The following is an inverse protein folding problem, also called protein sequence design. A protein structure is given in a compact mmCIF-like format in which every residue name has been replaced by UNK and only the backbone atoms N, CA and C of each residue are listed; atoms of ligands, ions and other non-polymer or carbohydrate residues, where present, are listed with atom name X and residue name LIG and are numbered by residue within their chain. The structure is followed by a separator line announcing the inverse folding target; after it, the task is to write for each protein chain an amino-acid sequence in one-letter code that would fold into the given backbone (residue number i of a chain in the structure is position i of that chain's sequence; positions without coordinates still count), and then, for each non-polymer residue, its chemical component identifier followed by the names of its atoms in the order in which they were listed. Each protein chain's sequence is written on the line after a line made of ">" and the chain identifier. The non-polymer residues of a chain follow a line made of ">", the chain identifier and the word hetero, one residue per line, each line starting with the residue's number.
data_IF_250498055775
#
_entry.id   IF_250498055775
#
_cell.length_a   1.000
_cell.length_b   1.000
_cell.length_c   1.000
_cell.angle_alpha   90.00
_cell.angle_beta   90.00
_cell.angle_gamma   90.00
#
_symmetry.space_group_name_H-M   'P 1'
#
loop_
_entity.id
_entity.type
_entity.pdbx_description
1 polymer ?
#
# COMPACT_ATOMS: atom_id res chain seq x y z
N UNK A 1 26.76 33.90 -45.44
CA UNK A 1 25.53 33.28 -44.68
C UNK A 1 25.15 31.88 -43.78
N UNK A 2 25.17 31.25 -44.90
CA UNK A 2 25.19 29.95 -44.26
C UNK A 2 26.16 28.98 -42.98
N UNK A 3 27.53 29.97 -43.18
CA UNK A 3 28.41 29.30 -42.49
C UNK A 3 27.86 29.44 -40.68
N UNK A 4 27.52 31.24 -40.57
CA UNK A 4 27.07 31.48 -39.39
C UNK A 4 26.16 30.82 -38.64
N UNK A 5 25.08 30.23 -40.01
CA UNK A 5 23.68 29.96 -39.29
C UNK A 5 23.74 28.27 -38.78
N UNK A 6 25.31 27.96 -39.27
CA UNK A 6 25.51 26.31 -38.99
C UNK A 6 26.49 26.51 -37.62
N UNK A 7 27.00 27.54 -37.26
CA UNK A 7 27.56 27.19 -36.42
C UNK A 7 26.89 27.85 -34.96
N UNK A 8 25.85 28.34 -35.51
CA UNK A 8 24.86 29.08 -34.35
C UNK A 8 23.50 27.77 -34.04
N UNK A 9 23.49 27.12 -35.28
CA UNK A 9 22.84 25.82 -34.86
C UNK A 9 23.43 24.82 -34.10
N UNK A 10 24.52 24.70 -34.19
CA UNK A 10 25.57 23.64 -33.58
C UNK A 10 25.89 24.29 -32.06
N UNK A 11 26.09 25.62 -31.92
CA UNK A 11 25.90 25.91 -30.44
C UNK A 11 24.99 25.75 -29.80
N UNK A 12 23.82 26.07 -30.83
CA UNK A 12 21.87 25.76 -29.74
C UNK A 12 22.08 24.46 -29.34
N UNK A 13 22.33 23.38 -30.82
CA UNK A 13 22.20 22.12 -30.14
C UNK A 13 23.44 21.67 -28.80
N UNK A 14 24.24 21.60 -29.05
CA UNK A 14 25.34 22.22 -27.70
C UNK A 14 24.74 22.45 -26.59
N UNK A 15 24.45 23.56 -26.40
CA UNK A 15 23.11 24.23 -25.33
C UNK A 15 22.16 22.91 -25.30
N UNK A 16 21.59 22.55 -25.88
CA UNK A 16 20.64 22.04 -25.26
C UNK A 16 20.91 20.08 -24.80
N UNK A 17 22.01 19.93 -25.63
CA UNK A 17 22.23 18.85 -25.24
C UNK A 17 23.33 19.08 -23.20
N UNK A 18 23.92 19.60 -23.47
CA UNK A 18 24.44 20.71 -21.88
C UNK A 18 23.41 20.24 -21.13
N UNK A 19 22.45 21.28 -21.32
CA UNK A 19 21.09 21.45 -20.23
C UNK A 19 20.53 20.48 -20.28
N UNK A 20 20.35 19.52 -21.26
CA UNK A 20 19.67 18.13 -20.43
C UNK A 20 20.48 17.31 -19.52
N UNK A 21 21.79 16.94 -20.03
CA UNK A 21 22.82 16.35 -19.65
C UNK A 21 22.84 17.12 -18.44
N UNK A 22 23.05 18.28 -17.33
CA UNK A 22 23.19 18.79 -16.52
C UNK A 22 21.62 18.03 -15.55
N UNK A 23 21.02 18.50 -16.19
CA UNK A 23 19.59 18.24 -15.79
C UNK A 23 19.28 17.08 -15.47
N UNK A 24 19.04 16.15 -16.37
CA UNK A 24 19.41 14.55 -15.91
C UNK A 24 20.07 13.91 -14.65
N UNK A 25 21.42 14.67 -14.41
CA UNK A 25 22.51 14.16 -13.53
C UNK A 25 21.78 14.87 -12.54
N UNK A 26 21.49 15.99 -12.39
CA UNK A 26 20.81 16.77 -11.13
C UNK A 26 20.07 16.02 -10.64
N UNK A 27 18.83 15.76 -11.43
CA UNK A 27 17.91 14.92 -11.09
C UNK A 27 18.14 13.19 -10.33
N UNK A 28 18.58 12.69 -11.04
CA UNK A 28 19.64 11.34 -10.85
C UNK A 28 20.16 11.54 -9.06
N UNK A 29 20.84 12.44 -9.10
CA UNK A 29 21.37 12.56 -7.66
C UNK A 29 20.10 12.78 -6.75
N UNK A 30 19.20 13.72 -6.79
CA UNK A 30 18.09 13.85 -6.15
C UNK A 30 17.45 12.63 -5.74
N UNK A 31 17.20 11.96 -6.59
CA UNK A 31 16.42 10.78 -6.58
C UNK A 31 16.94 9.68 -6.24
N UNK A 32 18.21 9.19 -5.94
CA UNK A 32 19.66 8.86 -5.28
C UNK A 32 19.27 9.02 -3.54
N UNK A 33 19.21 10.58 -2.88
CA UNK A 33 19.45 10.98 -1.84
C UNK A 33 17.82 11.01 -1.42
N UNK A 34 16.75 11.01 -1.84
CA UNK A 34 15.01 10.66 -1.80
C UNK A 34 15.29 9.27 -1.76
N UNK A 35 15.80 8.13 -2.30
CA UNK A 35 15.81 7.20 -2.14
C UNK A 35 16.84 6.50 -1.03
N UNK A 36 18.03 6.97 -0.54
CA UNK A 36 18.40 6.82 0.67
C UNK A 36 17.67 7.03 2.05
N UNK A 37 17.29 8.46 2.01
CA UNK A 37 16.22 9.00 3.03
C UNK A 37 15.02 8.12 3.19
N UNK A 38 14.56 7.62 2.37
CA UNK A 38 13.07 6.42 2.57
C UNK A 38 13.41 5.27 3.02
N UNK A 39 14.93 4.72 2.62
CA UNK A 39 15.24 3.48 3.35
C UNK A 39 15.53 3.63 4.41
N UNK A 40 16.46 4.63 4.88
CA UNK A 40 16.66 5.10 5.99
C UNK A 40 15.87 4.90 7.22
N UNK A 41 14.46 5.36 6.56
CA UNK A 41 13.28 6.04 7.70
C UNK A 41 12.64 4.45 7.83
N UNK A 42 12.47 3.92 6.73
CA UNK A 42 11.97 2.40 6.64
C UNK A 42 12.57 1.02 7.35
N UNK A 43 14.21 1.43 7.71
CA UNK A 43 15.09 0.11 7.97
C UNK A 43 15.10 0.45 9.15
N UNK A 44 15.39 2.01 10.18
CA UNK A 44 14.23 2.01 11.82
C UNK A 44 13.38 1.15 12.01
N UNK A 45 12.03 1.33 11.66
CA UNK A 45 11.32 0.70 12.14
C UNK A 45 11.08 -0.36 11.77
N UNK A 46 11.64 -1.50 10.95
CA UNK A 46 12.19 -2.23 10.02
C UNK A 46 12.57 -3.36 11.38
N UNK A 47 14.00 -2.98 11.72
CA UNK A 47 14.93 -2.97 12.80
C UNK A 47 14.04 -2.84 14.42
N UNK A 48 13.44 -1.88 14.84
CA UNK A 48 12.58 -1.47 15.70
C UNK A 48 11.70 -2.63 15.91
N UNK A 49 10.74 -3.00 14.96
CA UNK A 49 10.00 -4.07 14.66
C UNK A 49 10.32 -5.65 14.86
N UNK A 50 11.59 -5.79 13.94
CA UNK A 50 12.19 -7.43 14.59
C UNK A 50 12.55 -7.26 15.48
N UNK A 51 13.22 -6.32 16.45
CA UNK A 51 13.49 -6.02 17.76
C UNK A 51 12.18 -6.87 18.87
N UNK A 52 11.02 -6.52 18.31
CA UNK A 52 9.61 -6.56 19.22
C UNK A 52 9.55 -7.98 18.87
N UNK A 53 9.06 -8.74 18.02
CA UNK A 53 9.42 -9.88 17.07
C UNK A 53 9.77 -10.83 17.86
N UNK A 54 11.29 -10.88 17.40
CA UNK A 54 12.09 -11.97 18.21
C UNK A 54 12.16 -11.72 19.90
N UNK A 55 11.71 -10.66 20.20
CA UNK A 55 12.07 -10.60 22.32
C UNK A 55 10.56 -10.96 22.92
N UNK A 56 9.53 -11.10 22.13
CA UNK A 56 7.97 -11.31 22.38
C UNK A 56 7.24 -12.75 22.64
N UNK A 57 6.99 -13.34 23.37
CA UNK A 57 6.60 -14.59 23.49
C UNK A 57 4.88 -13.93 23.84
N UNK A 58 3.74 -15.08 22.82
CA UNK A 58 2.85 -14.38 23.45
C UNK A 58 2.33 -15.44 24.28
N UNK A 59 1.64 -14.98 25.53
CA UNK A 59 0.93 -15.97 26.87
C UNK A 59 -0.40 -15.95 26.33
N UNK A 60 -1.30 -15.93 25.58
CA UNK A 60 -2.55 -15.95 25.15
C UNK A 60 -2.60 -16.48 23.27
N UNK A 61 -3.88 -17.09 23.13
CA UNK A 61 -4.00 -16.81 21.55
C UNK A 61 -4.08 -15.15 20.98
N UNK A 62 -4.73 -14.68 21.44
CA UNK A 62 -4.52 -13.19 20.98
C UNK A 62 -3.61 -12.60 20.56
N UNK A 63 -2.56 -12.78 21.75
CA UNK A 63 -1.13 -12.12 21.61
C UNK A 63 -0.51 -12.77 20.24
N UNK A 64 -0.45 -14.58 20.78
CA UNK A 64 0.15 -15.28 19.82
C UNK A 64 -0.27 -15.11 18.23
N UNK A 65 -1.51 -15.16 18.18
CA UNK A 65 -1.83 -14.42 17.23
C UNK A 65 -1.38 -12.71 16.38
N UNK A 66 -1.06 -11.85 17.49
CA UNK A 66 -0.65 -10.45 16.89
C UNK A 66 0.64 -10.74 16.81
N UNK A 67 1.36 -11.76 17.54
CA UNK A 67 2.82 -11.69 17.30
C UNK A 67 2.85 -12.53 15.93
N UNK A 68 2.48 -13.41 15.75
CA UNK A 68 2.68 -13.97 14.17
C UNK A 68 2.13 -13.47 12.75
N UNK A 69 0.80 -12.65 13.16
CA UNK A 69 0.84 -11.52 12.66
C UNK A 69 1.98 -10.38 12.14
N UNK A 70 2.70 -9.98 13.27
CA UNK A 70 3.59 -8.63 13.33
C UNK A 70 5.13 -9.78 12.50
N UNK A 71 5.56 -11.09 12.74
CA UNK A 71 6.78 -11.40 12.25
C UNK A 71 6.12 -11.60 10.45
N UNK A 72 5.06 -12.01 10.25
CA UNK A 72 4.87 -11.94 8.58
C UNK A 72 5.06 -10.73 8.02
N UNK A 73 4.31 -9.65 8.65
CA UNK A 73 4.76 -8.25 8.27
C UNK A 73 6.35 -7.73 8.37
N UNK A 74 6.87 -8.28 9.45
CA UNK A 74 8.25 -8.11 9.41
C UNK A 74 8.93 -8.71 8.14
N UNK A 75 8.71 -9.64 7.68
CA UNK A 75 9.25 -10.81 6.98
C UNK A 75 8.75 -10.18 5.15
N UNK A 76 7.84 -9.74 5.30
CA UNK A 76 7.43 -8.60 4.36
C UNK A 76 7.93 -7.59 3.98
N UNK A 77 8.13 -6.68 5.27
CA UNK A 77 8.99 -5.59 4.93
C UNK A 77 10.37 -5.45 4.59
N UNK A 78 10.92 -6.50 5.49
CA UNK A 78 12.68 -6.78 4.98
C UNK A 78 12.73 -7.14 3.50
N UNK A 79 12.30 -7.95 2.83
CA UNK A 79 11.98 -8.64 1.87
C UNK A 79 11.75 -7.18 0.78
N UNK A 80 10.89 -6.18 1.41
CA UNK A 80 10.47 -5.48 0.27
C UNK A 80 11.72 -4.20 0.53
N UNK A 81 12.35 -3.91 1.51
CA UNK A 81 13.07 -3.05 1.74
C UNK A 81 14.34 -3.22 1.18
N UNK A 82 14.75 -4.24 0.97
CA UNK A 82 16.32 -4.91 0.38
C UNK A 82 16.01 -4.65 -1.36
N UNK A 83 14.40 -4.80 -1.78
CA UNK A 83 14.26 -5.08 -3.15
C UNK A 83 14.29 -3.61 -3.72
N UNK A 84 13.92 -2.73 -2.82
CA UNK A 84 13.40 -1.29 -2.88
C UNK A 84 14.19 -0.40 -4.18
N UNK A 85 13.47 -0.06 -5.27
CA UNK A 85 15.17 0.94 -6.21
C UNK A 85 14.68 1.98 -6.47
N UNK A 86 13.55 2.35 -5.50
CA UNK A 86 12.44 3.72 -5.59
C UNK A 86 12.18 4.25 -4.16
N UNK A 87 12.02 5.44 -4.40
CA UNK A 87 11.74 6.03 -2.73
C UNK A 87 10.20 5.62 -2.28
N UNK A 88 9.59 5.45 -3.15
CA UNK A 88 7.92 4.89 -2.90
C UNK A 88 7.99 3.80 -2.63
N UNK A 89 8.87 2.42 -3.41
CA UNK A 89 9.06 1.31 -2.79
C UNK A 89 9.26 0.88 -1.26
N UNK A 90 10.81 1.91 -0.84
CA UNK A 90 10.75 2.05 0.13
C UNK A 90 10.06 2.78 1.44
N UNK A 91 9.51 4.14 1.14
CA UNK A 91 7.92 3.96 1.74
C UNK A 91 6.79 2.79 2.36
N UNK A 92 6.23 2.07 1.00
CA UNK A 92 5.71 0.75 1.40
C UNK A 92 6.15 -0.06 2.31
N UNK A 93 7.71 -0.26 2.70
CA UNK A 93 7.87 -1.41 3.35
C UNK A 93 8.12 -0.70 4.12
N UNK A 94 8.33 1.00 4.32
CA UNK A 94 8.07 1.48 5.84
C UNK A 94 6.29 1.16 6.36
N UNK A 95 5.82 1.42 5.31
CA UNK A 95 3.99 1.33 5.83
C UNK A 95 4.21 -0.27 6.55
N UNK A 96 4.42 -1.28 5.46
CA UNK A 96 4.42 -2.76 6.31
C UNK A 96 4.84 -2.88 7.63
N UNK A 97 6.09 -1.81 7.96
CA UNK A 97 6.64 -2.14 9.25
C UNK A 97 5.71 -1.58 10.04
N UNK A 98 5.12 -0.59 9.91
CA UNK A 98 4.26 -0.07 10.72
C UNK A 98 3.01 -0.81 11.74
N UNK A 99 2.33 -1.45 10.12
CA UNK A 99 1.29 -2.51 10.41
C UNK A 99 2.04 -3.33 11.58
N UNK A 100 3.22 -4.01 11.43
CA UNK A 100 3.78 -4.77 12.26
C UNK A 100 3.74 -4.30 13.42
N UNK A 101 4.32 -3.05 13.79
CA UNK A 101 4.10 -2.45 15.30
C UNK A 101 2.78 -2.48 15.69
N UNK A 102 2.02 -1.69 15.00
CA UNK A 102 0.52 -2.57 15.82
C UNK A 102 0.22 -3.44 15.81
N UNK A 103 0.15 -4.44 15.12
CA UNK A 103 0.24 -6.09 15.45
C UNK A 103 1.28 -6.27 16.98
N UNK A 104 2.26 -6.12 17.30
CA UNK A 104 2.86 -6.22 18.01
C UNK A 104 1.87 -5.28 19.54
N UNK A 105 1.93 -3.86 19.22
CA UNK A 105 1.44 -3.01 20.35
C UNK A 105 -0.37 -3.97 20.14
N UNK A 106 -0.60 -4.58 19.44
CA UNK A 106 -2.06 -5.20 19.98
C UNK A 106 -1.43 -6.63 20.93
N UNK A 107 -0.44 -7.45 20.56
CA UNK A 107 0.27 -8.29 20.98
C UNK A 107 0.74 -8.09 23.12
N UNK A 108 0.88 -6.48 22.96
CA UNK A 108 1.18 -6.18 24.12
C UNK A 108 0.47 -6.07 25.26
N UNK A 109 -1.02 -5.14 24.20
CA UNK A 109 -1.89 -5.50 25.02
C UNK A 109 -2.74 -6.11 25.60
N UNK A 110 -2.85 -7.31 24.75
CA UNK A 110 -3.69 -8.73 25.27
C UNK A 110 -2.73 -9.30 25.81
N UNK A 111 -1.75 -8.83 26.23
CA UNK A 111 -0.71 -9.40 27.42
C UNK A 111 -0.72 -8.56 28.72
N UNK A 112 -1.73 -7.48 29.05
CA UNK A 112 -1.85 -6.62 30.04
C UNK A 112 -0.24 -5.76 29.87
N UNK A 113 0.65 -5.57 29.08
CA UNK A 113 1.68 -4.97 28.56
C UNK A 113 1.29 -3.51 28.31
N UNK A 114 2.10 -2.52 28.82
CA UNK A 114 2.33 -1.13 28.02
C UNK A 114 2.83 -1.41 26.77
N UNK A 115 1.59 -0.90 25.80
CA UNK A 115 1.45 -0.87 24.60
C UNK A 115 2.68 -0.39 23.79
N UNK A 116 3.40 0.75 24.38
CA UNK A 116 4.67 1.44 24.20
C UNK A 116 4.37 2.45 23.25
N UNK A 117 4.75 3.57 22.50
CA UNK A 117 4.77 4.57 22.16
C UNK A 117 3.63 4.69 20.60
N UNK A 118 3.39 6.21 20.11
CA UNK A 118 2.48 6.26 19.34
C UNK A 118 2.65 5.97 17.94
N UNK A 119 2.16 5.38 17.36
CA UNK A 119 2.85 4.82 15.99
C UNK A 119 1.87 6.07 14.88
N UNK A 120 2.87 5.70 13.81
CA UNK A 120 2.72 6.65 12.46
C UNK A 120 1.04 5.95 11.99
N UNK A 121 0.07 6.97 11.94
CA UNK A 121 -1.27 6.46 11.22
C UNK A 121 -0.80 5.64 9.94
N UNK A 122 -2.18 4.24 9.93
CA UNK A 122 -1.78 3.97 8.23
C UNK A 122 -2.24 4.44 7.58
N UNK A 123 -2.26 3.99 5.96
CA UNK A 123 -3.17 4.54 5.07
C UNK A 123 -4.64 4.18 5.38
N UNK A 124 -5.37 5.18 5.35
CA UNK A 124 -7.13 4.76 5.70
C UNK A 124 -7.57 4.44 6.51
N UNK A 125 -6.52 4.12 7.58
CA UNK A 125 -6.28 3.69 9.35
C UNK A 125 -7.78 5.09 9.95
N UNK A 126 -7.78 6.33 9.56
CA UNK A 126 -8.76 6.76 10.07
C UNK A 126 -9.86 6.80 9.92
N UNK A 127 -9.88 6.99 8.59
CA UNK A 127 -11.33 6.83 7.41
C UNK A 127 -11.99 5.71 7.85
N UNK A 128 -11.47 4.40 7.95
CA UNK A 128 -11.86 3.17 8.55
C UNK A 128 -12.75 3.31 9.67
N UNK A 129 -12.39 4.14 10.41
CA UNK A 129 -12.46 4.39 12.09
C UNK A 129 -12.59 3.15 12.76
N UNK A 130 -12.70 2.62 13.75
CA UNK A 130 -12.58 1.40 15.01
C UNK A 130 -13.87 1.20 15.56
N UNK A 131 -13.43 -0.25 16.06
CA UNK A 131 -14.44 -0.91 17.32
C UNK A 131 -14.82 -0.49 18.54
N UNK A 132 -15.62 0.42 18.74
CA UNK A 132 -15.78 0.84 20.30
C UNK A 132 -16.60 0.05 21.11
N UNK A 133 -17.43 -0.62 20.84
CA UNK A 133 -17.88 -1.67 21.90
C UNK A 133 -18.25 -3.12 21.27
N UNK A 134 -18.57 -3.99 22.16
CA UNK A 134 -18.24 -5.12 21.98
C UNK A 134 -19.88 -5.88 21.27
N UNK A 135 -19.59 -6.38 20.14
CA UNK A 135 -20.76 -7.10 19.34
C UNK A 135 -20.38 -8.32 19.11
N UNK A 136 -22.03 -9.02 18.36
CA UNK A 136 -22.01 -10.08 18.65
C UNK A 136 -23.31 -10.42 17.55
N UNK A 137 -22.92 -11.05 16.55
CA UNK A 137 -24.26 -11.21 15.64
C UNK A 137 -24.37 -13.04 15.01
N UNK A 138 -25.31 -13.12 14.89
CA UNK A 138 -25.74 -14.42 14.17
C UNK A 138 -25.48 -13.82 12.55
N UNK A 139 -24.71 -14.03 11.93
CA UNK A 139 -24.60 -14.23 10.11
C UNK A 139 -24.23 -15.53 9.30
N UNK A 140 -25.45 -16.19 8.80
CA UNK A 140 -25.35 -17.51 7.88
C UNK A 140 -24.81 -18.09 8.77
N UNK A 141 -25.40 -18.65 9.87
CA UNK A 141 -25.54 -19.71 10.54
C UNK A 141 -24.47 -19.57 11.29
N UNK A 142 -23.45 -18.87 11.37
CA UNK A 142 -22.55 -18.88 12.74
C UNK A 142 -22.26 -17.10 13.29
N UNK A 143 -21.73 -17.37 14.87
CA UNK A 143 -21.57 -16.37 15.51
C UNK A 143 -20.34 -15.81 15.43
N UNK A 144 -20.63 -13.89 15.03
CA UNK A 144 -19.24 -13.54 14.37
C UNK A 144 -19.41 -12.58 15.41
N UNK A 145 -18.09 -11.95 15.80
CA UNK A 145 -17.80 -10.82 17.20
C UNK A 145 -16.74 -9.86 16.57
N UNK A 146 -16.69 -8.73 17.20
CA UNK A 146 -15.86 -7.93 17.39
C UNK A 146 -15.94 -7.06 18.63
N UNK A 147 -14.19 -6.32 19.38
CA UNK A 147 -14.20 -6.10 19.84
C UNK A 147 -13.09 -5.10 20.25
N UNK A 148 -13.31 -3.75 20.73
CA UNK A 148 -12.54 -2.62 21.16
C UNK A 148 -11.49 -3.73 21.63
N UNK A 149 -11.39 -4.47 22.53
CA UNK A 149 -10.11 -5.35 23.63
C UNK A 149 -10.32 -7.01 23.05
N UNK A 150 -9.00 -7.20 23.47
CA UNK A 150 -8.74 -8.47 22.99
C UNK A 150 -9.73 -9.81 23.83
N UNK A 151 -9.98 -10.30 23.43
CA UNK A 151 -10.31 -11.81 24.12
C UNK A 151 -10.22 -13.42 23.91
N UNK A 152 -10.18 -14.53 24.01
CA UNK A 152 -10.76 -15.19 23.86
C UNK A 152 -11.65 -15.74 22.26
N UNK A 153 -12.84 -15.00 22.30
CA UNK A 153 -13.47 -15.12 21.26
C UNK A 153 -12.84 -14.04 20.05
N UNK A 154 -12.40 -12.83 20.58
CA UNK A 154 -12.05 -11.77 19.62
C UNK A 154 -10.44 -12.13 19.45
N UNK A 155 -9.98 -13.08 19.12
CA UNK A 155 -7.93 -13.55 19.33
C UNK A 155 -7.47 -12.59 17.53
N UNK A 156 -8.36 -12.10 17.19
CA UNK A 156 -7.80 -11.65 15.43
C UNK A 156 -7.68 -10.22 15.51
N UNK A 157 -6.63 -9.66 15.54
CA UNK A 157 -6.01 -7.77 15.55
C UNK A 157 -6.14 -7.62 14.08
N UNK A 158 -7.40 -6.64 13.92
CA UNK A 158 -6.71 -5.81 12.82
C UNK A 158 -6.33 -4.05 13.09
N UNK A 159 -5.65 -3.03 12.61
CA UNK A 159 -5.19 -2.26 12.62
C UNK A 159 -5.54 -1.23 12.38
N UNK A 160 -6.62 -1.41 11.45
CA UNK A 160 -7.63 -0.73 10.60
C UNK A 160 -7.15 0.30 9.33
N UNK A 161 -7.59 0.43 8.45
CA UNK A 161 -6.88 0.71 7.09
C UNK A 161 -8.22 0.31 5.69
N UNK A 162 -7.70 -0.08 4.55
CA UNK A 162 -8.19 -0.64 3.64
C UNK A 162 -7.72 -1.83 2.84
N UNK A 163 -9.09 -2.86 2.40
CA UNK A 163 -8.10 -4.03 2.40
C UNK A 163 -9.07 -4.23 0.95
N UNK A 164 -8.96 -4.15 -0.20
CA UNK A 164 -9.09 -4.24 -1.78
C UNK A 164 -9.90 -3.36 -2.00
N UNK A 165 -9.87 -1.68 -1.79
CA UNK A 165 -10.56 -0.66 -2.04
C UNK A 165 -11.76 -0.40 -0.71
N UNK A 166 -11.88 -1.03 0.36
CA UNK A 166 -12.77 -1.16 1.23
C UNK A 166 -11.89 -0.19 2.51
N UNK A 167 -12.74 -0.05 2.83
CA UNK A 167 -12.63 0.03 4.46
C UNK A 167 -12.62 -0.86 5.74
N UNK A 168 -11.58 -0.86 6.46
CA UNK A 168 -11.56 -1.97 7.42
C UNK A 168 -11.98 -1.55 8.85
N UNK A 169 -12.40 -1.73 9.53
CA UNK A 169 -12.60 -0.97 11.01
C UNK A 169 -11.51 -1.54 11.83
N UNK A 170 -10.17 -0.68 12.90
CA UNK A 170 -9.49 -1.06 13.59
C UNK A 170 -10.29 -1.87 14.83
N UNK A 171 -9.86 -3.40 15.23
CA UNK A 171 -10.66 -3.67 16.34
C UNK A 171 -9.93 -4.81 16.37
N UNK A 172 -10.66 -5.85 17.15
CA UNK A 172 -10.24 -7.51 17.33
C UNK A 172 -12.16 -8.23 16.96
N UNK A 173 -11.07 -9.67 16.09
CA UNK A 173 -12.39 -9.69 15.52
C UNK A 173 -12.74 -11.85 15.95
N UNK A 174 -13.76 -12.23 15.78
CA UNK A 174 -13.68 -13.86 16.15
C UNK A 174 -13.02 -14.65 15.19
N UNK A 175 -13.07 -13.56 13.48
CA UNK A 175 -12.67 -14.06 12.64
C UNK A 175 -12.18 -13.19 11.65
N UNK A 176 -10.52 -13.65 11.16
CA UNK A 176 -10.39 -12.34 10.11
C UNK A 176 -11.13 -12.09 8.97
N UNK A 177 -11.77 -12.01 8.63
CA UNK A 177 -13.49 -11.88 7.96
C UNK A 177 -13.11 -10.88 6.45
N UNK A 178 -11.55 -10.13 6.58
CA UNK A 178 -10.73 -9.40 5.61
C UNK A 178 -10.04 -9.99 4.96
N UNK A 179 -9.67 -10.82 5.42
CA UNK A 179 -8.36 -12.15 4.79
C UNK A 179 -8.29 -12.31 3.79
N UNK A 180 -9.72 -12.96 3.48
CA UNK A 180 -9.94 -13.12 1.52
C UNK A 180 -9.99 -11.96 0.89
N UNK A 181 -10.73 -11.36 0.63
CA UNK A 181 -10.22 -10.45 0.08
C UNK A 181 -8.93 -9.49 0.25
N UNK A 182 -8.24 -9.50 1.31
CA UNK A 182 -6.97 -9.29 0.94
C UNK A 182 -5.71 -10.43 -0.19
N UNK A 183 -6.26 -11.27 -0.10
CA UNK A 183 -5.61 -12.67 -0.85
C UNK A 183 -6.04 -12.35 -2.27
N UNK A 184 -7.47 -12.73 -2.70
CA UNK A 184 -8.24 -12.80 -3.78
C UNK A 184 -8.07 -11.53 -4.55
N UNK A 185 -7.94 -10.50 -3.68
CA UNK A 185 -8.09 -8.66 -4.01
C UNK A 185 -9.97 -8.61 -4.43
N UNK A 186 -10.34 -9.18 -4.20
CA UNK A 186 -11.80 -9.07 -4.12
C UNK A 186 -12.98 -9.50 -3.15
N UNK A 187 -14.01 -8.75 -2.99
CA UNK A 187 -14.84 -9.13 -1.54
C UNK A 187 -15.45 -9.95 -1.97
N UNK A 188 -16.56 -10.95 -1.29
CA UNK A 188 -17.94 -11.69 -1.65
C UNK A 188 -18.61 -10.92 -1.39
N UNK A 189 -19.87 -11.81 -2.10
CA UNK A 189 -21.29 -11.05 -2.06
C UNK A 189 -21.55 -10.79 -0.31
N UNK A 190 -21.53 -11.66 0.38
CA UNK A 190 -21.62 -11.55 1.65
C UNK A 190 -21.11 -10.49 2.77
N UNK A 191 -19.88 -10.06 2.37
CA UNK A 191 -19.16 -8.93 2.67
C UNK A 191 -19.95 -7.46 3.14
N UNK A 192 -20.87 -7.32 2.66
CA UNK A 192 -21.47 -5.85 2.72
C UNK A 192 -22.58 -6.07 3.43
N UNK A 193 -23.26 -7.26 3.49
CA UNK A 193 -24.87 -7.56 5.03
C UNK A 193 -23.76 -8.30 6.28
N UNK A 194 -22.40 -8.42 5.96
CA UNK A 194 -21.95 -8.74 7.04
C UNK A 194 -21.25 -7.64 7.93
N UNK A 195 -21.00 -6.63 6.88
CA UNK A 195 -20.45 -5.41 7.45
C UNK A 195 -21.45 -4.56 7.86
N UNK A 196 -22.68 -4.61 7.49
CA UNK A 196 -23.76 -4.03 7.74
C UNK A 196 -24.02 -4.12 9.43
N UNK A 197 -24.55 -5.75 9.35
CA UNK A 197 -24.72 -6.41 10.56
C UNK A 197 -23.95 -6.16 11.91
N UNK A 198 -22.38 -6.05 11.40
CA UNK A 198 -21.58 -5.96 12.33
C UNK A 198 -21.54 -4.16 12.93
N UNK A 199 -21.76 -3.39 12.37
CA UNK A 199 -21.47 -1.92 12.32
C UNK A 199 -22.25 -1.07 12.36
N UNK A 200 -23.25 -1.45 11.85
CA UNK A 200 -24.61 -0.64 11.87
C UNK A 200 -24.89 0.09 13.05
N UNK A 201 -25.01 1.50 13.27
CA UNK A 201 -24.81 2.12 13.86
C UNK A 201 -23.54 2.64 15.15
N UNK A 202 -22.72 1.61 14.81
CA UNK A 202 -21.43 1.57 15.84
C UNK A 202 -21.12 2.77 16.12
N UNK A 203 -20.54 3.24 17.42
CA UNK A 203 -20.08 5.03 17.36
C UNK A 203 -18.22 4.22 17.09
N UNK A 204 -17.75 5.50 16.01
CA UNK A 204 -16.44 5.72 15.76
C UNK A 204 -16.28 4.36 14.39
N UNK A 205 -17.31 3.84 13.49
CA UNK A 205 -17.44 3.27 12.36
C UNK A 205 -18.42 4.41 11.69
N UNK A 206 -18.14 5.25 10.80
CA UNK A 206 -19.15 6.45 10.26
C UNK A 206 -19.74 6.59 9.13
N UNK A 207 -19.48 5.04 8.54
CA UNK A 207 -19.88 4.69 6.73
C UNK A 207 -20.77 3.47 7.33
N UNK A 208 -22.23 3.06 6.37
CA UNK A 208 -23.14 2.13 6.46
C UNK A 208 -22.55 1.03 5.27
N UNK A 209 -23.40 0.25 5.10
CA UNK A 209 -22.55 -0.72 4.17
C UNK A 209 -22.78 -0.22 2.72
N UNK A 210 -23.44 0.89 2.45
CA UNK A 210 -23.10 2.02 0.91
C UNK A 210 -21.90 1.88 1.23
N UNK A 211 -21.71 3.05 1.78
CA UNK A 211 -19.98 3.57 2.20
C UNK A 211 -19.40 2.28 2.11
N UNK A 212 -18.94 1.44 2.85
CA UNK A 212 -18.25 0.32 2.84
C UNK A 212 -18.35 -0.20 1.45
N UNK A 213 -19.52 -0.94 0.78
CA UNK A 213 -19.67 -1.15 -0.87
C UNK A 213 -18.62 -0.26 -1.57
N UNK A 214 -19.12 0.41 -1.73
CA UNK A 214 -19.07 1.78 -2.59
C UNK A 214 -17.09 1.93 -2.42
N UNK A 215 -16.62 1.47 -1.41
CA UNK A 215 -15.23 1.64 -0.77
C UNK A 215 -15.50 3.82 -0.23
N UNK A 216 -15.76 4.31 0.55
CA UNK A 216 -16.09 5.17 0.84
C UNK A 216 -15.80 4.77 2.25
N UNK A 217 -15.04 5.22 2.64
CA UNK A 217 -14.50 5.45 4.29
C UNK A 217 -14.21 6.89 4.10
N UNK A 218 -14.91 7.78 4.89
CA UNK A 218 -14.71 9.53 5.48
C UNK A 218 -13.35 10.26 5.04
N UNK A 219 -13.02 10.56 3.90
CA UNK A 219 -11.61 10.74 3.39
C UNK A 219 -11.22 10.92 1.86
N UNK A 220 -11.81 9.92 1.30
CA UNK A 220 -11.88 10.40 -0.60
C UNK A 220 -12.23 11.93 -1.24
N UNK A 221 -12.55 12.75 -0.22
CA UNK A 221 -12.62 14.11 -0.36
C UNK A 221 -11.12 14.53 -0.29
N UNK A 222 -10.21 14.20 0.47
CA UNK A 222 -8.92 14.84 0.42
C UNK A 222 -7.56 14.55 -0.43
N UNK A 223 -7.76 13.11 -0.61
CA UNK A 223 -6.67 12.35 -2.04
C UNK A 223 -7.69 12.73 -3.87
N UNK A 224 -8.55 12.91 -3.52
CA UNK A 224 -9.53 13.55 -4.98
C UNK A 224 -9.73 14.63 -5.32
N UNK A 225 -9.50 15.64 -4.18
CA UNK A 225 -9.60 17.27 -3.92
C UNK A 225 -8.12 17.14 -4.45
N UNK A 226 -7.01 16.74 -3.81
CA UNK A 226 -5.70 17.13 -4.01
C UNK A 226 -4.99 17.21 -4.83
N UNK A 227 -5.78 15.75 -5.89
CA UNK A 227 -5.67 15.28 -7.51
C UNK A 227 -6.19 16.52 -8.51
N UNK A 228 -7.24 17.20 -7.94
CA UNK A 228 -8.07 17.67 -8.64
C UNK A 228 -7.32 19.32 -8.30
N UNK A 229 -7.07 19.67 -7.36
CA UNK A 229 -6.18 21.51 -7.54
C UNK A 229 -5.36 21.58 -7.71
N UNK A 230 -4.11 20.36 -7.88
CA UNK A 230 -2.72 20.20 -8.27
C UNK A 230 -2.86 20.35 -10.06
N UNK A 231 -3.83 20.77 -10.89
CA UNK A 231 -4.07 20.65 -12.32
C UNK A 231 -4.67 22.10 -12.28
N UNK A 232 -5.15 23.20 -11.66
CA UNK A 232 -5.43 23.90 -11.96
C UNK A 232 -4.29 25.31 -12.84
N UNK A 233 -3.59 25.10 -13.80
CA UNK A 233 -2.73 26.00 -14.49
C UNK A 233 -4.15 26.58 -15.30
N UNK A 234 -4.41 28.22 -14.41
CA UNK A 234 -4.91 29.23 -15.28
C UNK A 234 -4.09 29.85 -16.14
N UNK A 235 -3.78 29.89 -16.68
CA UNK A 235 -2.69 30.86 -18.35
C UNK A 235 -3.16 31.09 -19.32
N UNK A 236 -4.01 32.20 -19.79
CA UNK A 236 -4.78 32.92 -20.95
C UNK A 236 -4.88 32.25 -22.10
N UNK A 237 -5.83 32.42 -22.58
CA UNK A 237 -6.35 32.40 -23.59
C UNK A 237 -5.58 33.29 -24.51
N UNK A 238 -4.78 33.10 -25.58
CA UNK A 238 -4.90 33.92 -27.03
C UNK A 238 -3.65 33.57 -28.16
N UNK A 239 -4.14 33.38 -29.37
CA UNK A 239 -2.88 32.83 -30.33
C UNK A 239 -2.95 31.83 -30.83
N UNK A 240 -4.58 32.28 -32.03
CA UNK A 240 -4.57 30.93 -32.92
C UNK A 240 -3.25 31.49 -34.16
N UNK A 241 -3.56 29.39 -35.01
CA UNK A 241 -2.71 29.85 -35.51
C UNK A 241 -2.33 27.96 -36.14
N UNK A 242 -3.28 27.87 -37.30
CA UNK A 242 -3.36 26.72 -37.85
C UNK A 242 -2.11 26.35 -38.44
N UNK A 243 -2.51 23.95 -38.56
CA UNK A 243 -1.19 23.93 -39.72
C UNK A 243 -1.58 22.07 -39.46
N UNK A 244 -2.37 21.65 -40.02
CA UNK A 244 -1.78 20.68 -41.31
C UNK A 244 -1.99 19.25 -40.75
N UNK A 245 -2.64 18.40 -41.06
CA UNK A 245 -3.16 16.87 -41.00
C UNK A 245 -1.78 15.96 -41.26
N UNK A 246 -1.76 14.81 -41.23
CA UNK A 246 -1.87 13.73 -41.95
C UNK A 246 -2.55 12.64 -41.31
N UNK A 247 -3.07 11.91 -41.80
CA UNK A 247 -3.76 10.09 -42.13
C UNK A 247 -2.86 9.37 -42.00
N UNK A 248 -2.39 8.51 -41.61
CA UNK A 248 -1.65 7.31 -41.63
C UNK A 248 -2.15 6.49 -40.94
N UNK A 249 -3.25 5.46 -40.71
CA UNK A 249 -3.15 4.45 -41.41
C UNK A 249 -1.96 3.24 -40.67
N UNK A 250 -2.67 1.63 -39.80
CA UNK A 250 -3.66 1.22 -40.19
C UNK A 250 -3.48 0.29 -39.30
N UNK A 251 -4.92 -0.79 -38.72
CA UNK A 251 -4.63 -1.59 -37.88
C UNK A 251 -4.41 -3.23 -39.11
N UNK A 252 -3.61 -4.13 -38.29
CA UNK A 252 -3.71 -5.80 -38.73
C UNK A 252 -2.75 -5.90 -38.02
N UNK A 253 -2.57 -6.58 -37.46
CA UNK A 253 -3.40 -8.61 -37.66
C UNK A 253 -2.18 -9.58 -37.38
N UNK A 254 -2.41 -10.17 -36.69
CA UNK A 254 -2.13 -11.73 -36.56
C UNK A 254 -0.36 -12.35 -36.17
N UNK A 255 -0.31 -13.29 -35.64
CA UNK A 255 0.92 -14.24 -35.71
C UNK A 255 1.32 -14.93 -34.55
N UNK A 256 0.87 -15.66 -33.92
CA UNK A 256 1.12 -16.74 -33.25
C UNK A 256 2.03 -18.07 -34.38
N UNK A 257 3.11 -17.96 -33.61
CA UNK A 257 4.37 -19.61 -34.34
C UNK A 257 5.71 -19.13 -33.59
N UNK A 258 6.63 -19.86 -33.27
CA UNK A 258 6.06 -21.49 -32.61
C UNK A 258 7.73 -21.42 -33.47
N UNK A 259 8.18 -22.65 -32.36
CA UNK A 259 9.90 -22.90 -32.00
C UNK A 259 11.01 -22.21 -31.88
N UNK A 260 12.16 -22.47 -31.39
CA UNK A 260 12.77 -23.45 -30.54
C UNK A 260 14.05 -23.77 -30.15
N UNK A 261 14.46 -23.79 -28.84
CA UNK A 261 15.60 -23.76 -29.16
C UNK A 261 16.04 -25.00 -27.36
N UNK A 262 16.05 -25.81 -27.11
CA UNK A 262 16.70 -26.66 -27.50
C UNK A 262 18.08 -26.96 -26.50
N UNK A 263 17.60 -28.02 -26.19
CA UNK A 263 18.41 -29.16 -25.27
C UNK A 263 19.37 -28.71 -25.05
N UNK A 264 20.62 -28.84 -23.55
CA UNK A 264 21.17 -28.95 -23.10
C UNK A 264 21.17 -30.25 -21.74
N UNK A 265 21.24 -31.31 -21.88
CA UNK A 265 21.65 -32.22 -21.18
C UNK A 265 23.15 -32.25 -20.90
N UNK A 266 23.68 -32.41 -20.13
CA UNK A 266 25.11 -32.79 -20.18
C UNK A 266 24.94 -33.22 -18.25
N UNK A 267 24.90 -34.86 -18.24
CA UNK A 267 25.54 -35.87 -17.45
C UNK A 267 26.82 -35.32 -16.64
N UNK A 268 26.97 -35.33 -14.96
CA UNK A 268 28.27 -35.65 -14.42
C UNK A 268 28.10 -36.38 -13.01
N UNK A 269 27.48 -37.27 -12.65
CA UNK A 269 27.79 -38.09 -11.82
C UNK A 269 29.25 -39.12 -11.74
N UNK A 270 29.67 -39.52 -10.25
CA UNK A 270 30.17 -40.11 -9.86
C UNK A 270 31.88 -40.09 -9.71
N UNK A 271 32.73 -39.88 -8.92
CA UNK A 271 33.29 -40.73 -7.76
C UNK A 271 33.40 -40.11 -6.56
#
# INVERSE_FOLDING_TARGET
>A
MNSILLVLIILVVAAIAFAVYSSSKANGRRSAESLADAKADARRLIERLGGQVLNLTGSDDASKQALADASERYTAASSQIDQATTAKQAALAKESAIEGLYYVRAARTAMGMDPGPELESLTGQRSAGAVTEDRRINFEGREVEASPNPSQRTPNYYPGGRVAGRPVPAGWYSEPWWKPALVAGAWGLGSVLLFDAMFSGMHGVDYGAQGFESGYGDGYSDGFAAGQDSGGFDGGADGGGDWGGTDTGGWDGGGFDGGGFGDFGGDFGGF
#
